data_IF_181926414048
#
_entry.id   IF_181926414048
#
_cell.length_a   1.000
_cell.length_b   1.000
_cell.length_c   1.000
_cell.angle_alpha   90.00
_cell.angle_beta   90.00
_cell.angle_gamma   90.00
#
_symmetry.space_group_name_H-M   'P 1'
#
loop_
_entity.id
_entity.type
_entity.pdbx_description
1 polymer ?
#
# COMPACT_ATOMS: atom_id res chain seq x y z
N UNK A 1 13.76 -4.23 -38.47
CA UNK A 1 13.48 -5.20 -37.82
C UNK A 1 13.93 -4.52 -36.25
N UNK A 2 13.47 -4.48 -35.33
CA UNK A 2 13.99 -4.00 -33.80
C UNK A 2 15.09 -5.48 -33.75
N UNK A 3 16.07 -4.96 -33.78
CA UNK A 3 17.39 -6.07 -33.17
C UNK A 3 16.93 -6.56 -32.03
N UNK A 4 17.73 -8.01 -31.35
CA UNK A 4 17.29 -7.91 -30.15
C UNK A 4 18.20 -7.46 -28.96
N UNK A 5 19.25 -7.06 -29.81
CA UNK A 5 20.08 -5.54 -28.84
C UNK A 5 19.16 -4.46 -28.66
N UNK A 6 18.66 -3.49 -29.18
CA UNK A 6 17.52 -2.58 -28.83
C UNK A 6 16.31 -2.93 -27.93
N UNK A 7 15.77 -4.00 -28.28
CA UNK A 7 15.25 -4.83 -26.74
C UNK A 7 14.90 -4.74 -26.04
N UNK A 8 16.91 -5.58 -26.02
CA UNK A 8 17.81 -5.18 -24.37
C UNK A 8 17.70 -4.02 -24.08
N UNK A 9 18.59 -3.36 -24.82
CA UNK A 9 18.57 -1.77 -24.36
C UNK A 9 17.84 -1.04 -24.13
N UNK A 10 16.50 -1.24 -24.35
CA UNK A 10 14.38 -0.55 -24.35
C UNK A 10 14.39 -1.34 -23.05
N UNK A 11 14.55 -2.30 -22.27
CA UNK A 11 14.61 -3.22 -21.52
C UNK A 11 15.60 -2.36 -20.34
N UNK A 12 16.51 -2.34 -20.50
CA UNK A 12 17.72 -2.20 -19.69
C UNK A 12 17.69 -0.27 -19.16
N UNK A 13 16.84 0.25 -20.03
CA UNK A 13 16.65 1.57 -19.81
C UNK A 13 15.39 1.86 -19.64
N UNK A 14 14.80 0.89 -19.09
CA UNK A 14 13.03 1.04 -18.42
C UNK A 14 13.45 0.48 -17.08
N UNK A 15 14.46 -0.40 -16.64
CA UNK A 15 14.79 -0.81 -15.07
C UNK A 15 15.08 0.30 -14.74
N UNK A 16 14.41 0.74 -13.83
CA UNK A 16 14.80 1.16 -12.59
C UNK A 16 15.92 0.79 -11.94
N UNK A 17 16.91 0.65 -11.99
CA UNK A 17 17.77 -0.19 -11.54
C UNK A 17 17.69 0.32 -9.60
N UNK A 18 17.86 1.09 -9.29
CA UNK A 18 17.60 1.58 -7.96
C UNK A 18 16.25 1.36 -7.28
N UNK A 19 15.03 1.03 -7.85
CA UNK A 19 14.05 0.31 -7.27
C UNK A 19 14.09 -1.35 -7.44
N UNK A 20 14.43 -1.70 -8.65
CA UNK A 20 15.06 -2.87 -8.40
C UNK A 20 15.77 -3.49 -7.25
N UNK A 21 17.11 -2.86 -6.99
CA UNK A 21 17.48 -3.26 -5.82
C UNK A 21 16.85 -3.04 -4.60
N UNK A 22 16.26 -2.31 -4.55
CA UNK A 22 15.10 -2.16 -3.31
C UNK A 22 14.32 -3.49 -2.80
N UNK A 23 13.44 -3.51 -4.26
CA UNK A 23 12.90 -4.59 -4.37
C UNK A 23 13.13 -5.73 -3.88
N UNK A 24 14.22 -6.11 -4.43
CA UNK A 24 15.38 -7.46 -4.00
C UNK A 24 15.92 -7.27 -3.11
N UNK A 25 15.62 -6.39 -1.91
CA UNK A 25 17.11 -6.32 -0.63
C UNK A 25 16.77 -7.61 -0.10
N UNK A 26 17.74 -8.28 0.48
CA UNK A 26 17.92 -9.33 1.20
C UNK A 26 19.46 -8.91 2.17
N UNK A 27 19.18 -8.94 3.32
CA UNK A 27 19.88 -8.94 4.32
C UNK A 27 19.64 -9.80 5.90
N UNK A 28 20.75 -9.83 6.63
CA UNK A 28 20.40 -10.44 7.98
C UNK A 28 19.27 -9.34 8.52
N UNK A 29 18.95 -10.57 9.49
CA UNK A 29 18.29 -9.85 10.68
C UNK A 29 18.73 -8.76 11.62
N UNK A 30 19.56 -8.10 11.93
CA UNK A 30 20.73 -7.15 12.20
C UNK A 30 20.53 -6.01 11.57
N UNK A 31 20.72 -5.87 10.11
CA UNK A 31 20.80 -5.25 9.18
C UNK A 31 19.19 -4.53 9.27
N UNK A 32 18.20 -5.69 8.80
CA UNK A 32 16.46 -5.35 9.45
C UNK A 32 16.46 -4.25 10.29
N UNK A 33 17.14 -5.06 11.59
CA UNK A 33 17.25 -3.73 13.17
C UNK A 33 17.22 -2.34 12.95
N UNK A 34 18.79 -2.66 11.83
CA UNK A 34 19.32 -1.13 11.49
C UNK A 34 17.91 -0.05 10.57
N UNK A 35 17.11 -1.25 9.34
CA UNK A 35 16.42 -0.36 8.92
C UNK A 35 15.19 -0.14 9.59
N UNK A 36 14.66 -0.68 10.72
CA UNK A 36 13.56 -0.59 11.54
C UNK A 36 14.08 1.16 12.56
N UNK A 37 15.43 0.74 13.06
CA UNK A 37 15.65 2.29 13.77
C UNK A 37 15.99 3.57 12.94
N UNK A 38 16.07 3.23 11.80
CA UNK A 38 16.13 4.61 10.91
C UNK A 38 14.69 4.63 10.24
N UNK A 39 13.88 3.92 10.06
CA UNK A 39 12.42 3.79 9.18
C UNK A 39 11.84 3.51 10.17
N UNK A 40 10.85 3.62 11.15
CA UNK A 40 10.39 2.57 12.23
C UNK A 40 8.85 2.28 11.78
N UNK A 41 8.45 3.15 10.04
CA UNK A 41 7.35 2.97 9.12
C UNK A 41 7.87 1.47 9.02
N UNK A 42 8.46 0.51 9.04
CA UNK A 42 8.91 -0.61 8.37
C UNK A 42 7.96 -1.46 9.44
N UNK A 43 7.59 -1.17 10.36
CA UNK A 43 6.92 -2.24 11.57
C UNK A 43 5.69 -1.73 11.20
N UNK A 44 4.92 -0.89 10.47
CA UNK A 44 3.55 -0.61 10.70
C UNK A 44 2.83 -1.53 10.59
N UNK A 45 1.52 -1.64 11.24
CA UNK A 45 0.09 -2.55 11.28
C UNK A 45 -0.34 -2.81 9.52
N UNK A 46 -1.46 -3.84 9.44
CA UNK A 46 -1.78 -3.53 7.87
C UNK A 46 -2.64 -2.12 8.26
N UNK A 47 -3.05 -1.56 9.03
CA UNK A 47 -4.48 -0.41 9.11
C UNK A 47 -3.90 0.72 8.85
N UNK A 48 -2.74 1.17 9.58
CA UNK A 48 -1.63 1.88 9.54
C UNK A 48 -1.32 2.22 7.94
N UNK A 49 -0.77 0.65 7.13
CA UNK A 49 -0.33 0.99 6.17
C UNK A 49 -1.15 1.42 5.10
N UNK A 50 -2.82 0.44 5.53
CA UNK A 50 -4.28 1.38 4.57
C UNK A 50 -4.71 2.92 4.70
N UNK A 51 -4.13 3.00 6.15
CA UNK A 51 -4.29 4.38 6.30
C UNK A 51 -3.24 5.37 5.80
N UNK A 52 -2.05 5.56 5.97
CA UNK A 52 -0.88 6.15 5.51
C UNK A 52 -1.22 6.24 3.57
N UNK A 53 -1.47 5.02 2.99
CA UNK A 53 -1.53 5.00 1.90
C UNK A 53 -2.93 5.90 1.06
N UNK A 54 -3.36 5.98 1.98
CA UNK A 54 -5.03 6.76 1.68
C UNK A 54 -4.38 8.29 1.91
N UNK A 55 -3.39 8.51 2.75
CA UNK A 55 -3.47 9.96 2.81
C UNK A 55 -2.10 10.38 2.05
N UNK A 56 -1.58 9.77 1.90
CA UNK A 56 -0.15 9.94 0.73
C UNK A 56 -0.39 10.58 -0.66
N UNK A 57 -1.79 10.22 -1.39
CA UNK A 57 -2.44 11.19 -2.44
C UNK A 57 -3.13 12.46 -2.09
N UNK A 58 -3.24 13.18 -0.97
CA UNK A 58 -3.57 14.10 -0.49
C UNK A 58 -5.10 13.95 0.14
N UNK A 59 -5.55 15.30 1.03
CA UNK A 59 -6.69 15.79 1.58
C UNK A 59 -6.97 16.86 1.33
N UNK A 60 -7.85 17.31 0.64
CA UNK A 60 -8.45 18.34 -0.23
C UNK A 60 -9.47 18.82 1.43
N UNK A 61 -9.64 19.79 2.04
CA UNK A 61 -10.44 19.84 2.91
C UNK A 61 -10.90 21.27 2.42
N UNK A 62 -12.78 21.58 2.64
CA UNK A 62 -13.87 22.48 1.81
C UNK A 62 -14.71 22.57 3.50
N UNK A 63 -14.12 23.99 3.58
CA UNK A 63 -15.47 24.35 4.40
C UNK A 63 -16.85 24.58 3.92
N UNK A 64 -18.07 23.95 4.56
CA UNK A 64 -19.00 24.54 3.82
C UNK A 64 -19.99 25.06 4.90
N UNK A 65 -19.78 26.39 5.52
CA UNK A 65 -20.75 27.18 6.38
C UNK A 65 -20.04 26.42 7.78
N UNK A 66 -20.45 25.65 8.62
CA UNK A 66 -20.22 25.13 9.95
C UNK A 66 -19.76 23.60 9.60
N UNK A 67 -19.34 22.71 8.56
CA UNK A 67 -19.12 21.32 8.06
C UNK A 67 -17.98 21.49 7.45
N UNK A 68 -17.33 20.48 8.02
CA UNK A 68 -15.90 20.19 6.96
C UNK A 68 -16.12 18.83 6.25
N UNK A 69 -16.29 19.17 4.96
CA UNK A 69 -16.12 18.14 4.10
C UNK A 69 -14.68 17.30 3.69
N UNK A 70 -14.28 16.84 4.16
CA UNK A 70 -13.04 15.62 3.62
C UNK A 70 -12.89 15.33 2.11
N UNK A 71 -12.09 15.72 1.26
CA UNK A 71 -11.92 14.97 -0.01
C UNK A 71 -11.08 14.06 0.22
N UNK A 72 -10.56 12.87 -0.08
CA UNK A 72 -9.53 12.16 -0.15
C UNK A 72 -9.43 11.71 -2.08
N UNK A 73 -8.17 12.35 -1.73
CA UNK A 73 -7.49 12.34 -3.60
C UNK A 73 -7.15 11.07 -3.78
N UNK A 74 -6.99 10.00 -3.40
CA UNK A 74 -6.74 8.28 -3.46
C UNK A 74 -8.47 8.08 -4.07
N UNK A 75 -9.04 8.03 -3.70
CA UNK A 75 -10.93 8.03 -4.12
C UNK A 75 -11.07 8.56 -5.21
N UNK A 76 -10.35 9.77 -6.08
CA UNK A 76 -10.41 10.31 -7.02
C UNK A 76 -9.82 9.53 -8.39
N UNK A 77 -9.07 8.31 -8.20
CA UNK A 77 -8.38 7.90 -9.01
C UNK A 77 -7.03 8.11 -10.05
N UNK A 78 -6.47 8.82 -9.56
CA UNK A 78 -5.47 9.67 -10.11
C UNK A 78 -4.10 8.93 -11.05
N UNK A 79 -4.24 7.77 -10.85
CA UNK A 79 -3.34 6.51 -11.26
C UNK A 79 -3.84 5.73 -12.78
N UNK A 80 -4.95 6.12 -12.79
CA UNK A 80 -6.17 5.38 -14.11
C UNK A 80 -6.94 6.51 -14.61
N UNK A 81 -6.54 7.81 -14.45
CA UNK A 81 -7.20 8.79 -15.01
C UNK A 81 -8.43 8.99 -14.50
N UNK A 82 -8.83 8.58 -13.52
CA UNK A 82 -10.72 8.64 -12.71
C UNK A 82 -11.39 7.15 -13.18
N UNK A 83 -10.53 6.44 -13.85
CA UNK A 83 -11.61 5.30 -14.31
C UNK A 83 -12.53 5.12 -13.31
N UNK A 84 -12.27 4.82 -11.92
CA UNK A 84 -12.99 4.01 -11.05
C UNK A 84 -12.97 5.11 -9.79
N UNK A 85 -13.42 6.54 -10.31
CA UNK A 85 -13.09 7.45 -9.08
C UNK A 85 -14.70 7.52 -9.22
N UNK A 86 -14.68 7.64 -7.30
CA UNK A 86 -15.91 7.47 -6.27
C UNK A 86 -16.66 8.70 -6.19
N UNK A 87 -17.63 9.08 -6.70
CA UNK A 87 -18.24 10.25 -6.66
C UNK A 87 -20.06 10.61 -5.52
N UNK A 88 -20.06 11.12 -5.19
CA UNK A 88 -21.30 11.43 -4.33
C UNK A 88 -20.85 10.83 -2.77
N UNK A 89 -20.19 10.10 -2.34
CA UNK A 89 -20.18 9.50 -0.97
C UNK A 89 -19.09 10.06 -0.25
N UNK A 90 -19.01 11.48 -0.42
CA UNK A 90 -18.03 11.86 0.44
C UNK A 90 -18.19 11.56 2.03
N UNK A 91 -19.05 11.80 2.31
CA UNK A 91 -19.66 11.48 4.39
C UNK A 91 -18.97 9.78 4.51
N UNK A 92 -19.65 8.85 3.54
CA UNK A 92 -19.88 7.35 3.70
C UNK A 92 -17.96 7.04 3.68
N UNK A 93 -16.88 7.98 2.70
CA UNK A 93 -15.68 7.66 2.09
C UNK A 93 -14.95 7.96 3.60
N UNK A 94 -15.74 9.66 3.97
CA UNK A 94 -14.65 9.97 5.34
C UNK A 94 -15.10 8.48 6.83
N UNK A 95 -16.31 8.20 6.78
CA UNK A 95 -16.19 7.75 7.71
C UNK A 95 -15.54 6.38 7.61
N UNK A 96 -15.49 5.93 6.37
CA UNK A 96 -14.80 4.61 6.08
C UNK A 96 -13.28 4.61 6.67
N UNK A 97 -12.64 6.02 6.34
CA UNK A 97 -10.84 6.61 6.59
C UNK A 97 -10.93 6.87 8.12
N UNK A 98 -11.49 7.34 8.37
CA UNK A 98 -12.01 7.61 10.35
C UNK A 98 -12.12 5.93 10.55
N UNK A 99 -12.60 5.20 10.64
CA UNK A 99 -12.65 3.92 10.56
C UNK A 99 -11.22 3.13 10.75
N UNK A 100 -10.47 3.54 9.66
CA UNK A 100 -9.17 3.29 9.32
C UNK A 100 -8.39 3.99 10.20
N UNK A 101 -8.39 5.21 10.75
CA UNK A 101 -7.59 5.87 11.32
C UNK A 101 -7.37 5.30 12.73
N UNK A 102 -8.95 5.42 13.42
CA UNK A 102 -8.83 4.44 15.25
C UNK A 102 -8.56 3.04 14.63
N UNK A 103 -8.61 2.48 13.91
CA UNK A 103 -7.63 1.00 14.03
C UNK A 103 -6.39 1.29 13.64
N UNK A 104 -5.56 2.03 13.09
CA UNK A 104 -4.58 2.82 13.09
C UNK A 104 -3.57 2.63 14.26
N UNK A 105 -4.40 3.44 15.22
CA UNK A 105 -4.16 4.06 16.30
C UNK A 105 -4.75 2.73 17.47
N UNK A 106 -5.47 1.53 16.52
CA UNK A 106 -5.14 0.95 18.26
C UNK A 106 -6.37 0.80 19.05
N UNK A 107 -7.48 1.82 18.78
CA UNK A 107 -8.79 2.28 19.65
C UNK A 107 -9.89 1.27 19.81
N UNK A 108 -9.55 -0.32 19.33
CA UNK A 108 -10.22 -2.09 19.59
C UNK A 108 -11.20 -1.65 18.58
N UNK A 109 -11.13 -0.87 16.92
CA UNK A 109 -11.46 -1.37 15.83
C UNK A 109 -10.58 -1.78 14.83
N UNK A 110 -10.00 -2.68 15.44
CA UNK A 110 -8.68 -3.48 14.83
C UNK A 110 -9.35 -4.51 14.90
N UNK A 111 -10.10 -4.96 15.93
CA UNK A 111 -10.88 -6.48 16.16
C UNK A 111 -12.00 -6.45 15.52
N UNK A 112 -12.72 -5.37 14.58
CA UNK A 112 -14.10 -5.51 14.40
C UNK A 112 -14.38 -5.42 12.99
N UNK A 113 -15.05 -6.50 12.42
CA UNK A 113 -15.37 -6.53 11.04
C UNK A 113 -16.29 -5.42 10.30
N UNK A 114 -15.59 -4.64 9.45
CA UNK A 114 -15.81 -3.41 8.52
C UNK A 114 -16.59 -3.69 7.42
N UNK A 115 -18.12 -3.61 7.48
CA UNK A 115 -19.52 -4.16 6.42
C UNK A 115 -19.56 -3.36 5.58
N UNK A 116 -19.36 -2.80 3.87
CA UNK A 116 -19.47 -1.59 3.51
C UNK A 116 -21.15 -2.39 3.20
N UNK A 117 -22.05 -1.89 3.32
CA UNK A 117 -23.49 -2.20 3.04
C UNK A 117 -23.97 -0.92 2.34
N UNK A 118 -25.45 -1.12 1.46
CA UNK A 118 -26.30 0.02 0.88
C UNK A 118 -26.27 -0.97 -0.52
N UNK A 119 -27.19 0.19 -1.29
CA UNK A 119 -28.35 0.05 -2.03
C UNK A 119 -27.17 -0.70 -3.74
N UNK A 120 -27.99 -1.68 -4.67
CA UNK A 120 -26.76 -1.92 -5.68
C UNK A 120 -26.43 -0.43 -6.32
N UNK A 121 -25.08 -0.63 -6.81
CA UNK A 121 -24.46 0.48 -7.80
C UNK A 121 -23.95 1.57 -7.08
N UNK A 122 -23.72 1.57 -5.76
CA UNK A 122 -23.36 2.25 -4.64
C UNK A 122 -21.83 2.36 -4.23
N UNK A 123 -21.27 1.92 -5.51
CA UNK A 123 -19.58 1.46 -5.53
C UNK A 123 -18.60 0.94 -4.30
N UNK A 124 -19.41 0.21 -3.66
CA UNK A 124 -19.03 -0.91 -3.10
C UNK A 124 -17.94 -1.66 -3.53
N UNK A 125 -17.67 -2.30 -4.00
CA UNK A 125 -16.85 -3.16 -5.25
C UNK A 125 -15.83 -2.28 -5.99
N UNK A 126 -16.06 -1.36 -6.27
CA UNK A 126 -14.96 -0.25 -6.40
C UNK A 126 -14.17 0.50 -5.74
N UNK A 127 -14.54 0.73 -4.28
CA UNK A 127 -14.11 1.06 -3.30
C UNK A 127 -12.97 0.00 -2.77
N UNK A 128 -13.22 -1.09 -2.56
CA UNK A 128 -12.43 -2.67 -2.14
C UNK A 128 -11.39 -2.49 -3.51
N UNK A 129 -12.09 -2.54 -4.87
CA UNK A 129 -10.62 -2.87 -5.88
C UNK A 129 -10.10 -1.39 -5.76
N UNK A 130 -10.25 -0.61 -5.47
CA UNK A 130 -9.31 0.68 -5.69
C UNK A 130 -8.63 0.67 -4.59
N UNK A 131 -8.61 -0.21 -3.33
CA UNK A 131 -7.92 -0.65 -2.07
C UNK A 131 -7.15 -1.79 -2.19
N UNK A 132 -7.44 -2.49 -3.05
CA UNK A 132 -6.46 -3.36 -3.25
C UNK A 132 -5.12 -3.08 -4.11
N UNK A 133 -5.71 -2.78 -5.25
CA UNK A 133 -5.07 -1.95 -6.51
C UNK A 133 -3.79 -0.76 -5.73
N UNK A 134 -4.80 0.14 -4.88
CA UNK A 134 -3.60 1.07 -4.06
C UNK A 134 -2.45 0.39 -3.02
N UNK A 135 -3.06 -0.95 -2.35
CA UNK A 135 -2.02 -1.74 -1.66
C UNK A 135 -0.26 -2.05 -2.50
N UNK A 136 -1.32 -2.55 -3.52
CA UNK A 136 -0.17 -3.26 -4.80
C UNK A 136 0.72 -2.09 -5.15
N UNK A 137 0.51 -1.57 -5.57
CA UNK A 137 0.86 -0.31 -5.71
C UNK A 137 1.85 0.34 -4.63
N UNK A 138 1.25 0.89 -3.20
CA UNK A 138 1.77 1.39 -2.15
C UNK A 138 3.34 0.31 -1.55
N UNK A 139 2.95 -0.94 -1.79
CA UNK A 139 3.82 -1.61 -1.45
C UNK A 139 5.38 -1.73 -2.21
N UNK A 140 5.31 -0.89 -3.48
CA UNK A 140 6.38 -0.65 -4.14
C UNK A 140 7.43 0.34 -4.25
N UNK A 141 6.69 1.56 -3.17
CA UNK A 141 7.12 2.86 -2.54
C UNK A 141 7.92 2.59 -1.31
N UNK A 142 8.84 3.53 -1.62
CA UNK A 142 10.08 3.56 0.12
C UNK A 142 9.17 3.33 1.23
N UNK A 143 8.14 4.07 0.68
CA UNK A 143 6.98 4.57 2.33
C UNK A 143 6.31 3.30 2.55
N UNK A 144 5.81 2.02 1.90
CA UNK A 144 5.20 1.05 1.78
C UNK A 144 5.61 0.04 1.72
N UNK A 145 7.15 0.21 1.93
CA UNK A 145 7.92 -1.26 1.50
C UNK A 145 7.72 -1.92 3.12
N UNK A 146 7.45 -3.75 2.34
CA UNK A 146 6.97 -4.39 3.31
C UNK A 146 8.70 -5.92 3.20
N UNK A 147 8.97 -6.32 4.51
CA UNK A 147 9.84 -6.65 4.74
C UNK A 147 9.55 -8.40 5.00
N UNK A 148 9.93 -9.85 4.43
CA UNK A 148 9.49 -11.12 4.53
C UNK A 148 11.02 -11.32 5.17
N UNK A 149 11.07 -13.00 5.96
CA UNK A 149 12.06 -13.56 6.81
C UNK A 149 12.02 -14.70 5.75
N UNK A 150 13.04 -15.82 5.74
CA UNK A 150 13.18 -16.76 5.46
C UNK A 150 14.72 -16.91 6.58
N UNK A 151 14.61 -18.00 6.82
CA UNK A 151 15.35 -19.15 7.54
C UNK A 151 16.37 -20.09 6.91
N UNK A 152 17.64 -19.54 7.13
CA UNK A 152 18.84 -20.11 7.01
C UNK A 152 18.89 -21.65 7.35
N UNK A 153 19.50 -22.75 6.36
CA UNK A 153 19.81 -23.47 6.91
C UNK A 153 20.64 -23.83 7.72
N UNK A 154 21.07 -24.17 9.01
CA UNK A 154 22.51 -24.67 10.02
C UNK A 154 23.37 -25.09 9.10
N UNK A 155 23.46 -26.52 8.25
CA UNK A 155 23.91 -26.66 7.83
C UNK A 155 24.25 -27.00 6.31
N UNK A 156 23.43 -25.85 5.38
CA UNK A 156 23.65 -25.40 4.64
C UNK A 156 23.42 -23.47 4.72
N UNK A 157 24.50 -23.14 4.38
CA UNK A 157 24.37 -21.57 4.56
C UNK A 157 23.54 -20.78 3.26
N UNK A 158 23.72 -21.30 2.20
CA UNK A 158 23.08 -21.20 0.88
C UNK A 158 21.76 -21.78 0.57
N UNK A 159 21.31 -22.59 1.43
CA UNK A 159 19.43 -22.44 1.53
C UNK A 159 18.24 -21.79 2.06
N UNK A 160 18.10 -21.05 1.92
CA UNK A 160 17.09 -20.25 2.33
C UNK A 160 15.50 -21.12 2.19
N UNK A 161 14.87 -20.99 3.17
CA UNK A 161 13.56 -21.53 3.69
C UNK A 161 12.70 -20.25 3.89
N UNK A 162 12.22 -19.63 2.46
CA UNK A 162 11.48 -18.64 2.80
C UNK A 162 9.84 -18.85 3.69
N UNK A 163 9.26 -17.95 3.68
CA UNK A 163 7.97 -18.27 4.91
C UNK A 163 6.97 -18.48 4.01
N UNK A 164 6.18 -19.60 4.37
CA UNK A 164 5.12 -20.35 3.68
C UNK A 164 4.50 -19.49 3.20
N UNK A 165 3.89 -18.82 4.09
CA UNK A 165 2.94 -17.58 3.75
C UNK A 165 2.59 -17.16 2.51
N UNK A 166 3.89 -17.30 1.47
CA UNK A 166 3.27 -16.91 0.85
C UNK A 166 3.56 -15.44 0.61
N UNK A 167 4.35 -14.81 1.17
CA UNK A 167 4.06 -13.70 1.44
C UNK A 167 5.32 -13.03 0.36
N UNK A 168 4.91 -12.55 -0.83
CA UNK A 168 5.83 -12.05 -1.51
C UNK A 168 6.07 -10.73 -1.30
N UNK A 169 6.67 -10.16 -0.48
CA UNK A 169 7.22 -9.00 -0.14
C UNK A 169 6.98 -7.66 -1.19
#
# INVERSE_FOLDING_TARGET
MVSGSEIISLVSERQDREQFRRKNWVGTFAEYLDVVRERPEATRTAFQRVYDMILSYGVDTVERGREKEFRYRFFDDPLNDGRDAVFGLRDSLHQLVNALKSAAHEYGIEKRVLLLHGPVGSSKSTIVRLLKQGLQRYSTTDEGALYTMGWVDEENPDEVHWCPMNEEP
#
